data_IF_597013644288
#
_entry.id   IF_597013644288
#
_cell.length_a   1.000
_cell.length_b   1.000
_cell.length_c   1.000
_cell.angle_alpha   90.00
_cell.angle_beta   90.00
_cell.angle_gamma   90.00
#
_symmetry.space_group_name_H-M   'P 1'
#
loop_
_entity.id
_entity.type
_entity.pdbx_description
1 polymer ?
#
# COMPACT_ATOMS: atom_id res chain seq x y z
N UNK A 1 -10.45 -48.72 -9.61
CA UNK A 1 -9.50 -48.22 -9.00
C UNK A 1 -8.41 -46.83 -9.20
N UNK A 2 -9.50 -45.53 -8.13
CA UNK A 2 -8.97 -44.61 -8.37
C UNK A 2 -8.56 -44.20 -7.18
N UNK A 3 -6.32 -43.83 -8.21
CA UNK A 3 -6.32 -43.04 -7.22
C UNK A 3 -5.96 -41.52 -7.26
N UNK A 4 -6.83 -41.21 -5.55
CA UNK A 4 -6.56 -40.00 -5.22
C UNK A 4 -5.17 -39.57 -4.96
N UNK A 5 -4.34 -38.57 -5.97
CA UNK A 5 -3.29 -37.81 -5.68
C UNK A 5 -3.85 -36.95 -4.50
N UNK A 6 -3.05 -37.19 -3.43
CA UNK A 6 -3.01 -35.92 -2.00
C UNK A 6 -1.66 -35.04 -2.98
N UNK A 7 -2.34 -33.55 -3.08
CA UNK A 7 -1.24 -32.51 -3.14
C UNK A 7 -0.61 -32.62 -1.31
N UNK A 8 0.92 -32.45 -1.75
CA UNK A 8 1.85 -32.16 -1.08
C UNK A 8 1.60 -31.31 0.22
N UNK A 9 1.05 -31.24 1.50
CA UNK A 9 1.07 -30.55 2.08
C UNK A 9 2.11 -28.83 2.51
N UNK A 10 1.94 -28.20 2.72
CA UNK A 10 2.72 -26.87 2.66
C UNK A 10 4.43 -27.28 3.50
N UNK A 11 3.81 -28.31 4.87
CA UNK A 11 5.17 -29.04 5.46
C UNK A 11 5.80 -29.99 4.61
N UNK A 12 5.84 -30.37 3.68
CA UNK A 12 6.75 -31.51 2.82
C UNK A 12 7.08 -30.50 1.62
N UNK A 13 6.91 -29.14 1.42
CA UNK A 13 7.39 -28.51 0.54
C UNK A 13 8.88 -27.88 1.10
N UNK A 14 8.94 -27.32 1.98
CA UNK A 14 10.11 -26.63 2.75
C UNK A 14 10.61 -27.66 3.76
N UNK A 15 10.95 -28.47 4.04
CA UNK A 15 11.44 -29.17 5.56
C UNK A 15 12.44 -28.26 5.75
N UNK A 16 13.25 -27.16 5.61
CA UNK A 16 13.88 -26.30 6.47
C UNK A 16 13.30 -25.04 7.19
N UNK A 17 12.24 -24.85 6.38
CA UNK A 17 11.59 -23.70 7.50
C UNK A 17 10.90 -24.04 8.24
N UNK A 18 10.24 -25.32 9.03
CA UNK A 18 10.06 -25.37 9.89
C UNK A 18 11.48 -25.77 11.48
N UNK A 19 12.05 -25.86 11.07
CA UNK A 19 13.39 -25.94 11.86
C UNK A 19 13.91 -24.63 11.97
N UNK A 20 13.77 -23.65 11.02
CA UNK A 20 13.71 -21.80 11.13
C UNK A 20 12.82 -21.12 12.14
N UNK A 21 11.40 -21.81 12.07
CA UNK A 21 10.63 -21.37 12.67
C UNK A 21 10.44 -21.84 13.96
N UNK A 22 11.01 -23.26 14.18
CA UNK A 22 10.83 -23.33 15.67
C UNK A 22 12.06 -22.91 16.27
N UNK A 23 12.77 -22.35 15.67
CA UNK A 23 14.29 -21.48 16.25
C UNK A 23 14.18 -20.30 17.03
N UNK A 24 12.69 -19.67 16.26
CA UNK A 24 12.52 -17.72 17.15
C UNK A 24 11.58 -18.48 17.87
N UNK A 25 12.53 -18.51 19.10
CA UNK A 25 11.82 -17.90 20.54
C UNK A 25 11.25 -16.27 20.60
N UNK A 26 10.32 -16.35 20.49
CA UNK A 26 9.55 -15.00 20.45
C UNK A 26 8.87 -14.88 21.85
N UNK A 27 9.25 -13.83 22.75
CA UNK A 27 9.27 -13.62 24.02
C UNK A 27 7.30 -13.39 23.69
N UNK A 28 6.48 -13.91 24.30
CA UNK A 28 5.07 -13.73 23.93
C UNK A 28 4.76 -11.68 24.51
N UNK A 29 4.49 -10.66 23.74
CA UNK A 29 3.63 -9.61 24.17
C UNK A 29 2.43 -10.29 24.95
N UNK A 30 1.92 -10.64 26.22
CA UNK A 30 0.60 -10.83 26.46
C UNK A 30 -0.28 -9.89 26.71
N UNK A 31 -0.46 -9.27 25.24
CA UNK A 31 -1.08 -8.16 24.89
C UNK A 31 -1.35 -8.25 23.17
N UNK A 32 -0.69 -8.92 22.60
CA UNK A 32 -0.44 -9.30 20.70
C UNK A 32 -0.49 -10.78 20.68
N UNK A 33 -1.91 -11.08 20.11
CA UNK A 33 -1.53 -12.64 19.38
C UNK A 33 -0.11 -12.74 18.69
N UNK A 34 0.04 -13.80 19.36
CA UNK A 34 1.57 -14.79 18.53
C UNK A 34 1.78 -14.50 17.24
N UNK A 35 0.76 -14.82 15.74
CA UNK A 35 1.07 -14.66 14.87
C UNK A 35 1.03 -12.91 14.54
N UNK A 36 0.74 -12.25 15.06
CA UNK A 36 0.45 -10.92 14.70
C UNK A 36 2.54 -10.24 14.81
N UNK A 37 2.90 -10.25 16.35
CA UNK A 37 4.03 -10.34 16.70
C UNK A 37 5.03 -11.54 15.67
N UNK A 38 4.66 -12.58 15.71
CA UNK A 38 5.83 -13.35 14.49
C UNK A 38 5.89 -12.59 12.98
N UNK A 39 4.49 -11.88 13.02
CA UNK A 39 4.63 -11.18 10.93
C UNK A 39 5.34 -9.56 11.65
N UNK A 40 5.29 -9.05 12.45
CA UNK A 40 6.13 -8.03 13.15
C UNK A 40 7.41 -8.08 12.79
N UNK A 41 8.27 -9.32 13.36
CA UNK A 41 9.25 -9.38 13.45
C UNK A 41 9.93 -10.23 12.67
N UNK A 42 9.18 -10.88 11.33
CA UNK A 42 9.55 -10.90 9.99
C UNK A 42 9.78 -9.81 9.05
N UNK A 43 8.61 -8.32 9.49
CA UNK A 43 8.83 -7.21 9.05
C UNK A 43 10.19 -6.52 9.17
N UNK A 44 10.73 -6.60 10.23
CA UNK A 44 11.84 -5.98 10.60
C UNK A 44 13.08 -6.60 10.55
N UNK A 45 13.05 -8.05 9.94
CA UNK A 45 13.73 -8.66 8.94
C UNK A 45 13.88 -8.06 7.95
N UNK A 46 13.03 -8.00 7.11
CA UNK A 46 12.99 -7.26 5.49
C UNK A 46 13.41 -6.22 5.27
N UNK A 47 13.30 -5.09 6.60
CA UNK A 47 13.57 -3.86 6.27
C UNK A 47 15.71 -3.73 6.54
N UNK A 48 15.79 -4.84 8.20
CA UNK A 48 17.05 -4.62 8.35
C UNK A 48 17.85 -5.11 6.88
N UNK A 49 17.52 -6.47 6.33
CA UNK A 49 18.19 -6.87 4.99
C UNK A 49 18.57 -6.04 3.87
N UNK A 50 17.23 -4.96 4.15
CA UNK A 50 17.31 -3.93 2.68
C UNK A 50 16.13 -4.55 1.45
N UNK A 51 16.17 -5.62 1.52
CA UNK A 51 15.53 -6.50 0.68
C UNK A 51 14.06 -5.65 0.58
N UNK A 52 13.37 -5.30 1.25
CA UNK A 52 12.16 -4.53 1.09
C UNK A 52 12.22 -3.31 -0.13
N UNK A 53 10.94 -3.48 -0.86
CA UNK A 53 11.05 -3.08 -2.22
C UNK A 53 10.89 -1.04 -1.18
N UNK A 54 10.75 0.26 -2.18
CA UNK A 54 11.23 0.79 -1.33
C UNK A 54 9.99 1.71 -1.35
N UNK A 55 8.70 1.35 -1.66
CA UNK A 55 7.09 2.13 -0.67
C UNK A 55 7.61 1.04 0.59
N UNK A 56 7.82 0.56 0.92
CA UNK A 56 7.65 -0.23 2.46
C UNK A 56 8.60 -0.02 3.39
N UNK A 57 8.36 1.52 3.94
CA UNK A 57 9.47 2.40 4.68
C UNK A 57 9.55 2.35 5.80
N UNK A 58 7.98 1.36 6.37
CA UNK A 58 8.08 1.27 7.78
C UNK A 58 7.60 -0.34 8.17
N UNK A 59 8.21 -0.70 9.26
CA UNK A 59 7.28 -2.15 10.14
C UNK A 59 5.82 -2.13 9.58
N UNK A 60 4.96 -1.63 9.85
CA UNK A 60 3.60 -1.07 9.77
C UNK A 60 3.15 -1.51 8.15
N UNK A 61 3.96 -0.72 7.62
CA UNK A 61 4.03 -0.95 5.70
C UNK A 61 4.11 -2.22 5.70
N UNK A 62 5.51 -3.14 5.77
CA UNK A 62 5.36 -4.64 5.36
C UNK A 62 4.62 -5.04 6.03
N UNK A 63 4.57 -5.23 7.57
CA UNK A 63 2.87 -6.12 8.18
C UNK A 63 1.55 -6.08 7.17
N UNK A 64 1.04 -4.81 6.61
CA UNK A 64 0.20 -5.09 5.90
C UNK A 64 0.27 -5.54 4.53
N UNK A 65 1.45 -5.51 3.95
CA UNK A 65 1.50 -6.61 2.52
C UNK A 65 1.98 -8.09 3.51
N UNK A 66 2.51 -8.48 4.31
CA UNK A 66 2.78 -9.38 4.96
C UNK A 66 1.22 -10.09 5.00
N UNK A 67 -0.13 -9.42 5.76
CA UNK A 67 -0.93 -10.13 5.57
C UNK A 67 -1.88 -9.76 4.77
N UNK A 68 -1.42 -9.13 3.64
CA UNK A 68 -2.46 -8.65 2.81
C UNK A 68 -2.16 -10.08 1.91
N UNK A 69 -0.72 -10.31 1.75
CA UNK A 69 -0.35 -11.42 1.28
C UNK A 69 -0.62 -12.64 1.63
N UNK A 70 -0.83 -13.12 2.67
CA UNK A 70 -1.58 -14.30 3.71
C UNK A 70 -2.44 -14.44 3.22
N UNK A 71 -3.48 -13.23 2.88
CA UNK A 71 -5.23 -13.38 2.82
C UNK A 71 -4.90 -14.21 1.07
N UNK A 72 -4.46 -14.03 0.36
CA UNK A 72 -4.19 -14.56 -1.06
C UNK A 72 -3.71 -16.16 -0.79
N UNK A 73 -2.74 -16.15 0.55
CA UNK A 73 -2.26 -17.59 0.25
C UNK A 73 -0.68 -17.29 -0.25
N UNK A 74 0.09 -16.16 -0.27
CA UNK A 74 1.19 -16.18 -0.73
C UNK A 74 2.24 -16.42 0.49
N UNK A 75 3.40 -16.78 0.31
CA UNK A 75 4.37 -17.01 0.92
C UNK A 75 4.68 -15.25 0.94
N UNK A 76 5.68 -14.93 2.35
CA UNK A 76 6.19 -14.31 2.79
C UNK A 76 7.22 -13.12 1.96
N UNK A 77 7.53 -13.69 1.00
CA UNK A 77 8.35 -13.29 0.22
C UNK A 77 7.93 -12.99 -0.89
N UNK A 78 6.99 -13.80 -1.23
CA UNK A 78 6.07 -13.37 -2.93
C UNK A 78 5.19 -12.13 -2.30
N UNK A 79 4.58 -12.33 -0.97
CA UNK A 79 3.88 -10.60 -0.61
C UNK A 79 4.78 -9.57 -1.04
N UNK A 80 6.38 -9.73 -0.46
CA UNK A 80 6.85 -8.24 -0.46
C UNK A 80 7.04 -8.10 -2.05
N UNK A 81 7.16 -9.11 -3.11
CA UNK A 81 7.30 -9.16 -4.66
C UNK A 81 5.77 -8.78 -5.10
N UNK A 82 4.90 -9.41 -4.88
CA UNK A 82 3.76 -8.65 -5.40
C UNK A 82 2.90 -7.79 -5.07
N UNK A 83 2.43 -7.56 -3.79
CA UNK A 83 1.87 -6.50 -2.98
C UNK A 83 2.85 -5.10 -3.32
N UNK A 84 1.77 -4.26 -3.69
CA UNK A 84 2.14 -3.04 -3.52
C UNK A 84 1.02 -2.13 -2.92
N UNK A 85 1.98 -0.67 -2.56
CA UNK A 85 1.09 0.63 -1.97
C UNK A 85 0.96 1.54 -2.86
N UNK A 86 -0.72 1.00 -3.29
CA UNK A 86 -1.16 2.49 -4.89
C UNK A 86 -1.71 3.25 -4.15
N UNK A 87 -1.35 4.95 -4.08
CA UNK A 87 -2.29 5.83 -2.88
C UNK A 87 -2.52 5.13 -1.84
N UNK A 88 -1.88 4.28 -0.73
CA UNK A 88 -2.30 4.35 0.27
C UNK A 88 -3.17 2.82 0.57
N UNK A 89 -3.25 2.42 -0.49
CA UNK A 89 -3.73 1.32 -0.91
C UNK A 89 -3.45 -0.02 -0.99
N UNK A 90 -3.55 -1.24 -0.34
CA UNK A 90 -2.61 -2.40 -0.70
C UNK A 90 -3.13 -3.10 -2.13
N UNK A 91 -2.55 -3.43 -2.98
CA UNK A 91 -3.05 -3.67 -4.45
C UNK A 91 -2.52 -5.07 -4.92
N UNK A 92 -2.55 -5.80 -5.93
CA UNK A 92 -1.43 -6.62 -6.31
C UNK A 92 -2.10 -6.45 -8.00
N UNK A 93 -0.60 -7.30 -8.90
CA UNK A 93 -0.90 -6.96 -10.40
C UNK A 93 -2.08 -7.98 -10.74
N UNK A 94 -2.75 -8.17 -11.66
CA UNK A 94 -3.96 -8.79 -12.36
C UNK A 94 -3.81 -10.15 -12.62
N UNK A 95 -2.10 -10.33 -12.81
CA UNK A 95 -1.71 -11.60 -13.20
C UNK A 95 -1.75 -12.25 -11.99
N UNK A 96 -0.76 -11.81 -10.76
CA UNK A 96 -0.79 -12.47 -9.77
C UNK A 96 -2.16 -13.16 -9.00
N UNK A 97 -3.09 -12.29 -9.37
CA UNK A 97 -3.95 -12.44 -8.81
C UNK A 97 -5.06 -13.88 -9.48
N UNK A 98 -4.74 -13.61 -10.87
CA UNK A 98 -5.21 -14.71 -12.05
C UNK A 98 -4.44 -16.30 -11.45
N UNK A 99 -3.26 -16.00 -11.08
CA UNK A 99 -2.11 -17.43 -10.51
C UNK A 99 -2.76 -18.02 -9.52
N UNK A 100 -3.19 -16.51 -7.96
CA UNK A 100 -3.85 -16.88 -7.12
C UNK A 100 -5.32 -18.02 -7.06
N UNK A 101 -6.24 -17.20 -8.22
CA UNK A 101 -7.20 -17.63 -8.91
C UNK A 101 -7.27 -19.15 -9.27
N UNK A 102 -5.99 -19.53 -9.85
CA UNK A 102 -6.11 -21.17 -10.90
C UNK A 102 -5.27 -21.54 -9.48
N UNK A 103 -4.21 -21.48 -8.95
CA UNK A 103 -3.55 -22.37 -8.22
C UNK A 103 -5.32 -23.12 -7.06
N UNK A 104 -6.09 -21.44 -6.69
CA UNK A 104 -6.80 -22.44 -5.62
C UNK A 104 -8.02 -22.96 -6.08
N UNK A 105 -7.92 -23.11 -7.64
CA UNK A 105 -9.17 -23.93 -8.22
C UNK A 105 -10.15 -23.09 -8.29
N UNK A 106 -10.25 -21.49 -8.25
CA UNK A 106 -11.28 -21.05 -7.99
C UNK A 106 -12.10 -20.22 -9.95
N UNK A 107 -11.10 -20.74 -10.67
CA UNK A 107 -10.92 -20.45 -12.02
C UNK A 107 -10.81 -21.89 -13.06
N UNK A 108 -11.89 -21.76 -13.82
CA UNK A 108 -11.44 -22.61 -15.06
C UNK A 108 -11.64 -22.59 -16.37
N UNK A 109 -10.67 -23.00 -17.22
CA UNK A 109 -10.45 -22.62 -18.50
C UNK A 109 -10.50 -21.32 -18.96
N UNK A 110 -9.34 -20.88 -18.35
CA UNK A 110 -8.99 -19.78 -18.17
C UNK A 110 -8.18 -19.49 -19.82
N UNK A 111 -8.53 -18.32 -20.66
CA UNK A 111 -7.68 -18.47 -21.54
C UNK A 111 -8.06 -16.94 -22.36
N UNK A 112 -6.82 -16.59 -23.53
CA UNK A 112 -7.36 -14.79 -24.41
C UNK A 112 -7.83 -15.75 -25.30
N UNK A 113 -8.92 -15.18 -25.66
CA UNK A 113 -9.90 -15.52 -26.99
C UNK A 113 -8.94 -14.72 -28.25
N UNK A 114 -9.16 -13.15 -27.97
CA UNK A 114 -8.06 -12.42 -28.74
C UNK A 114 -7.56 -11.10 -27.90
N UNK A 115 -6.19 -10.60 -28.47
CA UNK A 115 -5.44 -9.86 -27.88
C UNK A 115 -4.67 -9.04 -28.64
N UNK A 116 -4.96 -8.12 -29.31
CA UNK A 116 -4.16 -6.75 -29.60
C UNK A 116 -3.95 -5.63 -28.89
N UNK A 117 -3.24 -4.59 -29.81
CA UNK A 117 -3.13 -3.01 -29.24
C UNK A 117 -4.08 -2.57 -29.37
N UNK A 118 -5.74 -2.38 -29.78
CA UNK A 118 -7.11 -2.20 -29.56
C UNK A 118 -7.95 -2.87 -28.91
N UNK A 119 -8.01 -4.31 -28.51
CA UNK A 119 -8.61 -5.15 -28.18
C UNK A 119 -8.19 -6.53 -27.12
N UNK A 120 -8.53 -6.49 -26.08
CA UNK A 120 -8.37 -8.11 -25.49
C UNK A 120 -9.78 -8.06 -24.96
N UNK A 121 -9.82 -9.61 -25.58
CA UNK A 121 -11.17 -10.62 -25.22
C UNK A 121 -10.29 -11.68 -23.89
N UNK A 122 -10.87 -12.11 -23.03
CA UNK A 122 -10.49 -13.30 -22.11
C UNK A 122 -11.73 -14.10 -21.81
N UNK A 123 -11.34 -15.25 -21.72
CA UNK A 123 -12.63 -16.07 -21.42
C UNK A 123 -12.42 -17.02 -20.00
N UNK A 124 -13.61 -17.76 -19.39
CA UNK A 124 -13.29 -18.25 -18.10
C UNK A 124 -14.67 -18.69 -17.73
N UNK A 125 -14.74 -19.68 -16.71
CA UNK A 125 -15.81 -19.80 -15.84
C UNK A 125 -15.39 -20.61 -14.27
N UNK A 126 -16.23 -20.34 -13.92
CA UNK A 126 -15.69 -21.32 -12.25
C UNK A 126 -16.01 -22.38 -12.11
N UNK A 127 -15.16 -23.32 -11.77
CA UNK A 127 -15.31 -24.81 -11.29
C UNK A 127 -16.59 -25.15 -11.23
N UNK A 128 -16.86 -26.18 -12.27
CA UNK A 128 -18.30 -26.41 -11.68
C UNK A 128 -19.12 -26.07 -12.83
N UNK A 129 -19.21 -24.71 -13.16
CA UNK A 129 -20.60 -24.25 -13.77
C UNK A 129 -20.24 -24.63 -15.33
N UNK A 130 -21.22 -24.81 -16.19
CA UNK A 130 -21.37 -24.80 -17.33
C UNK A 130 -21.35 -23.47 -18.17
N UNK A 131 -21.83 -22.66 -17.62
CA UNK A 131 -21.62 -20.93 -18.56
C UNK A 131 -19.81 -20.39 -18.44
N UNK A 132 -19.71 -19.83 -19.65
CA UNK A 132 -18.47 -20.00 -19.69
C UNK A 132 -18.89 -18.16 -19.41
N UNK A 133 -18.12 -17.35 -19.00
CA UNK A 133 -18.16 -15.95 -19.13
C UNK A 133 -16.65 -15.22 -20.13
N UNK A 134 -17.40 -14.38 -20.71
CA UNK A 134 -16.00 -13.46 -21.25
C UNK A 134 -15.91 -11.70 -21.04
N UNK A 135 -15.00 -11.43 -21.06
CA UNK A 135 -14.62 -10.05 -21.00
C UNK A 135 -14.05 -9.66 -22.29
N UNK A 136 -14.27 -8.40 -22.14
CA UNK A 136 -13.41 -7.77 -22.88
C UNK A 136 -13.64 -6.39 -22.60
N UNK A 137 -12.07 -5.37 -22.92
CA UNK A 137 -11.77 -4.56 -22.81
C UNK A 137 -11.12 -3.62 -24.20
N UNK A 138 -11.73 -2.76 -24.58
CA UNK A 138 -10.97 -2.00 -25.68
C UNK A 138 -10.54 -0.98 -25.68
N UNK A 139 -9.54 -0.19 -26.64
CA UNK A 139 -8.88 1.11 -26.44
C UNK A 139 -10.18 2.59 -26.11
N UNK A 140 -10.90 2.04 -26.91
CA UNK A 140 -11.77 2.68 -27.23
C UNK A 140 -12.47 3.48 -25.50
N UNK A 141 -12.63 2.52 -24.95
CA UNK A 141 -13.25 2.15 -23.14
C UNK A 141 -11.93 2.76 -22.64
N UNK A 142 -10.94 2.70 -22.75
CA UNK A 142 -9.84 3.00 -21.83
C UNK A 142 -9.61 4.77 -22.61
N UNK A 143 -9.92 5.16 -23.80
CA UNK A 143 -9.92 6.60 -24.11
C UNK A 143 -10.93 7.29 -23.18
N UNK A 144 -12.50 6.60 -23.31
CA UNK A 144 -13.40 7.59 -22.59
C UNK A 144 -13.24 7.34 -21.03
N UNK A 145 -12.38 6.71 -20.34
CA UNK A 145 -11.56 6.90 -19.17
C UNK A 145 -10.20 7.48 -19.07
N UNK A 146 -9.58 8.01 -20.46
CA UNK A 146 -8.80 9.26 -19.65
C UNK A 146 -7.31 7.68 -19.57
N UNK A 147 -7.25 7.08 -19.53
CA UNK A 147 -6.16 5.76 -19.06
C UNK A 147 -5.19 6.02 -20.31
N UNK A 148 -5.47 6.61 -21.55
CA UNK A 148 -4.26 6.61 -22.66
C UNK A 148 -3.22 7.64 -22.46
N UNK A 149 -3.71 8.75 -21.62
CA UNK A 149 -2.72 9.35 -21.68
C UNK A 149 -1.36 8.83 -20.61
N UNK A 150 -1.74 7.45 -19.86
CA UNK A 150 -0.35 7.66 -19.22
C UNK A 150 1.13 6.71 -19.63
N UNK A 151 1.83 6.81 -19.74
CA UNK A 151 3.01 6.42 -20.56
C UNK A 151 3.04 4.66 -20.51
N UNK A 152 2.25 3.96 -19.29
CA UNK A 152 2.15 2.24 -19.46
C UNK A 152 1.26 2.18 -20.84
N UNK A 153 -0.15 2.85 -21.19
CA UNK A 153 -0.80 2.81 -21.99
C UNK A 153 -0.39 2.85 -23.07
N UNK A 154 0.53 4.24 -23.57
CA UNK A 154 1.03 4.26 -24.44
C UNK A 154 2.32 3.37 -25.38
N UNK A 155 2.67 2.85 -24.09
CA UNK A 155 4.45 1.69 -24.40
C UNK A 155 3.68 0.42 -24.75
N UNK A 156 2.67 0.12 -23.93
CA UNK A 156 2.36 -1.44 -23.75
C UNK A 156 0.93 -1.54 -23.59
N UNK A 157 -0.09 -1.18 -24.78
CA UNK A 157 -1.58 -0.97 -24.55
C UNK A 157 -2.03 -2.61 -24.42
N UNK A 158 -1.63 -3.33 -25.30
CA UNK A 158 -1.96 -4.61 -25.10
C UNK A 158 -1.93 -5.24 -23.93
N UNK A 159 -0.87 -4.83 -23.24
CA UNK A 159 -0.67 -5.82 -21.68
C UNK A 159 -1.84 -5.12 -20.71
N UNK A 160 -2.02 -3.57 -20.91
CA UNK A 160 -2.63 -2.84 -20.23
C UNK A 160 -4.12 -3.43 -20.43
N UNK A 161 -4.86 -3.44 -21.17
CA UNK A 161 -5.68 -3.97 -22.48
C UNK A 161 -6.13 -5.98 -21.51
N UNK A 162 -5.10 -6.43 -21.42
CA UNK A 162 -5.21 -7.66 -20.86
C UNK A 162 -5.56 -7.76 -19.75
N UNK A 163 -4.37 -6.94 -19.06
CA UNK A 163 -4.74 -6.90 -17.14
C UNK A 163 -6.77 -6.02 -16.99
N UNK A 164 -6.67 -5.31 -17.68
CA UNK A 164 -8.38 -4.70 -17.80
C UNK A 164 -9.52 -5.74 -17.83
N UNK A 165 -9.16 -6.37 -18.65
CA UNK A 165 -10.13 -7.72 -19.59
C UNK A 165 -10.18 -8.87 -18.53
N UNK A 166 -8.85 -9.27 -17.96
CA UNK A 166 -9.07 -10.35 -16.85
C UNK A 166 -9.00 -10.11 -15.31
N UNK A 167 -8.82 -8.71 -14.56
CA UNK A 167 -9.71 -8.46 -13.69
C UNK A 167 -11.10 -8.28 -13.87
N UNK A 168 -11.42 -7.82 -14.58
CA UNK A 168 -13.12 -8.02 -14.98
C UNK A 168 -13.90 -9.61 -14.95
N UNK A 169 -13.03 -10.28 -15.50
CA UNK A 169 -13.27 -11.50 -15.38
C UNK A 169 -13.24 -12.29 -14.24
N UNK A 170 -12.30 -12.09 -13.86
CA UNK A 170 -11.89 -12.39 -12.24
C UNK A 170 -12.88 -11.85 -11.24
N UNK A 171 -13.27 -10.28 -11.19
CA UNK A 171 -14.07 -10.29 -11.04
C UNK A 171 -15.59 -11.10 -10.20
N UNK A 172 -16.02 -11.22 -11.82
CA UNK A 172 -17.36 -12.33 -12.07
C UNK A 172 -17.01 -13.56 -11.98
N UNK A 173 -15.86 -14.31 -12.17
CA UNK A 173 -16.10 -15.75 -12.09
C UNK A 173 -15.53 -15.97 -10.52
N UNK A 174 -14.80 -15.22 -9.63
CA UNK A 174 -14.33 -15.87 -8.20
C UNK A 174 -14.18 -14.82 -7.53
N UNK A 175 -15.53 -13.80 -7.69
CA UNK A 175 -15.55 -12.86 -6.41
C UNK A 175 -14.64 -12.24 -5.12
N UNK A 176 -15.17 -13.65 -4.76
CA UNK A 176 -14.24 -14.19 -3.17
C UNK A 176 -12.64 -13.56 -3.02
N UNK A 177 -11.78 -13.80 -4.13
CA UNK A 177 -10.92 -13.48 -4.61
C UNK A 177 -10.31 -11.73 -4.68
N UNK A 178 -11.63 -11.07 -4.51
CA UNK A 178 -11.56 -9.30 -4.92
C UNK A 178 -12.63 -9.03 -3.88
N UNK A 179 -13.18 -9.65 -2.99
CA UNK A 179 -13.63 -9.01 -2.06
C UNK A 179 -12.31 -7.68 -0.93
N UNK A 180 -13.24 -6.94 -1.22
CA UNK A 180 -12.47 -5.52 -0.87
C UNK A 180 -10.70 -5.10 -1.58
N UNK A 181 -10.57 -5.95 -2.56
CA UNK A 181 -9.32 -6.20 -3.24
C UNK A 181 -9.61 -5.37 -4.42
N UNK A 182 -8.58 -4.15 -5.08
CA UNK A 182 -8.16 -3.49 -5.93
C UNK A 182 -6.65 -3.92 -6.73
N UNK A 183 -7.20 -4.50 -7.91
CA UNK A 183 -5.49 -4.65 -8.75
C UNK A 183 -4.72 -3.27 -8.90
N UNK A 184 -3.60 -3.68 -8.96
CA UNK A 184 -2.34 -2.46 -8.52
C UNK A 184 -2.57 -1.68 -10.04
N UNK A 185 -3.27 -2.18 -11.58
CA UNK A 185 -3.18 -1.61 -12.44
C UNK A 185 -5.19 -0.46 -12.47
N UNK A 186 -5.79 -0.77 -11.54
CA UNK A 186 -7.22 -0.35 -11.30
C UNK A 186 -6.87 0.35 -10.01
N UNK A 187 -5.76 0.59 -9.31
CA UNK A 187 -5.52 1.86 -8.02
C UNK A 187 -4.70 2.38 -8.54
N UNK A 188 -3.78 2.37 -10.04
CA UNK A 188 -2.89 3.17 -10.63
C UNK A 188 -3.49 4.36 -11.43
N UNK A 189 -4.93 3.92 -11.55
CA UNK A 189 -5.81 4.81 -12.87
C UNK A 189 -6.73 5.57 -11.72
N UNK A 190 -7.30 5.04 -10.55
CA UNK A 190 -7.88 5.86 -9.63
C UNK A 190 -7.05 7.45 -10.14
N UNK A 191 -8.25 7.87 -10.44
CA UNK A 191 -7.42 9.90 -10.30
C UNK A 191 -7.00 9.89 -8.90
N UNK A 192 -5.67 10.27 -8.61
CA UNK A 192 -5.06 10.65 -7.41
C UNK A 192 -6.30 11.44 -6.45
N UNK A 193 -7.16 10.60 -6.11
CA UNK A 193 -7.66 11.70 -4.69
C UNK A 193 -6.93 11.87 -4.15
N UNK A 194 -6.21 13.39 -3.90
CA UNK A 194 -5.31 13.51 -3.18
C UNK A 194 -4.85 13.06 -1.47
N UNK A 195 -4.23 12.07 -1.30
CA UNK A 195 -3.69 11.27 -0.20
C UNK A 195 -4.26 12.08 1.07
N UNK A 196 -4.83 12.28 1.94
CA UNK A 196 -6.26 12.95 2.34
C UNK A 196 -4.87 13.90 2.89
N UNK A 197 -4.95 15.53 2.45
CA UNK A 197 -4.02 16.16 2.52
C UNK A 197 -3.37 16.40 4.14
N UNK A 198 -2.65 15.55 4.41
CA UNK A 198 -2.27 16.04 5.83
C UNK A 198 -2.72 17.04 6.51
N UNK A 199 -3.79 17.00 7.17
CA UNK A 199 -4.26 18.21 8.01
C UNK A 199 -3.87 18.32 9.18
N UNK A 200 -3.64 19.65 9.09
CA UNK A 200 -3.23 19.90 10.82
C UNK A 200 -4.44 19.71 11.85
N UNK A 201 -4.31 18.94 12.93
CA UNK A 201 -5.45 18.35 14.04
C UNK A 201 -5.33 19.50 14.88
N UNK A 202 -6.82 20.00 15.36
CA UNK A 202 -6.65 20.79 16.41
C UNK A 202 -5.57 20.13 17.64
N UNK A 203 -5.62 18.73 17.94
CA UNK A 203 -4.78 18.11 18.93
C UNK A 203 -3.52 18.42 18.53
N UNK A 204 -3.16 18.52 17.24
CA UNK A 204 -1.69 18.88 17.00
C UNK A 204 -1.38 20.14 17.21
N UNK A 205 -1.78 21.07 16.83
CA UNK A 205 -2.10 22.40 17.19
C UNK A 205 -2.02 22.59 18.85
N UNK A 206 -2.52 21.89 19.85
CA UNK A 206 -2.68 22.11 21.09
C UNK A 206 -1.63 21.62 21.38
N UNK A 207 -0.57 20.69 21.24
CA UNK A 207 0.77 19.99 21.17
C UNK A 207 1.91 21.26 20.84
N UNK A 208 1.55 21.61 19.46
CA UNK A 208 2.75 22.89 19.49
C UNK A 208 2.15 24.16 20.32
N UNK A 209 1.28 24.67 20.33
CA UNK A 209 0.69 25.82 21.91
C UNK A 209 1.43 25.32 22.83
N UNK A 210 0.95 24.39 23.75
CA UNK A 210 1.99 23.89 24.43
C UNK A 210 3.18 24.49 24.77
N UNK A 211 3.80 23.70 23.59
CA UNK A 211 5.46 23.94 23.68
C UNK A 211 5.70 24.99 23.76
N UNK A 212 5.23 25.76 22.65
CA UNK A 212 5.49 27.48 22.79
C UNK A 212 5.19 27.82 24.31
N UNK A 213 4.01 27.97 24.78
CA UNK A 213 3.69 28.36 25.85
C UNK A 213 5.10 27.38 27.12
N UNK A 214 5.53 26.17 27.01
CA UNK A 214 6.68 25.87 27.97
C UNK A 214 8.17 26.41 27.90
N UNK A 215 8.24 26.87 26.74
CA UNK A 215 9.55 26.74 26.09
C UNK A 215 9.73 28.98 26.05
N UNK A 216 8.52 29.38 26.32
CA UNK A 216 8.42 30.80 26.26
C UNK A 216 8.61 31.83 24.90
N UNK A 217 8.27 31.24 23.92
CA UNK A 217 8.49 31.13 22.81
C UNK A 217 7.75 33.05 22.16
N UNK A 218 8.76 33.40 21.92
CA UNK A 218 8.21 35.19 21.47
C UNK A 218 7.51 35.03 20.27
N UNK A 219 6.26 36.32 19.82
CA UNK A 219 5.74 35.74 18.66
C UNK A 219 6.46 36.07 17.58
N UNK A 220 7.56 36.64 17.41
CA UNK A 220 8.57 36.80 16.57
C UNK A 220 9.69 36.11 16.05
N UNK A 221 9.91 35.23 17.07
CA UNK A 221 10.82 34.02 17.15
C UNK A 221 9.96 32.89 16.44
N UNK A 222 8.53 32.88 16.77
CA UNK A 222 7.57 31.85 16.30
C UNK A 222 7.38 32.13 14.66
N UNK A 223 6.82 33.24 14.46
CA UNK A 223 6.72 34.03 13.01
C UNK A 223 7.98 33.41 12.40
N UNK A 224 9.54 33.52 13.00
CA UNK A 224 10.78 33.12 12.27
C UNK A 224 10.94 31.66 11.31
N UNK A 225 10.21 30.58 12.70
CA UNK A 225 10.38 29.31 12.60
C UNK A 225 9.57 29.01 11.82
N UNK A 226 8.23 29.41 11.58
CA UNK A 226 7.36 29.54 10.62
C UNK A 226 7.47 29.87 9.34
N UNK A 227 8.15 30.90 9.22
CA UNK A 227 9.04 31.65 7.88
C UNK A 227 9.96 30.50 7.22
N UNK A 228 10.78 30.03 8.25
CA UNK A 228 12.09 29.28 7.67
C UNK A 228 11.38 27.78 7.04
N UNK A 229 9.97 27.13 8.22
CA UNK A 229 9.62 26.33 7.40
C UNK A 229 8.80 25.78 6.58
N UNK A 230 7.90 26.85 6.26
CA UNK A 230 7.51 27.49 4.89
C UNK A 230 7.92 27.72 3.55
N UNK A 231 9.36 28.32 3.52
CA UNK A 231 10.06 28.97 2.58
C UNK A 231 9.25 30.53 2.43
N UNK A 232 8.44 30.48 3.40
CA UNK A 232 7.36 32.48 3.22
C UNK A 232 6.56 31.67 2.65
N UNK A 233 6.47 30.98 2.56
CA UNK A 233 4.73 30.66 1.89
C UNK A 233 3.17 31.36 2.62
N UNK A 234 2.70 31.53 1.85
CA UNK A 234 1.20 31.92 2.99
C UNK A 234 0.50 31.02 3.52
N UNK A 235 0.14 30.57 4.50
CA UNK A 235 -0.21 29.38 5.20
C UNK A 235 -2.26 30.03 5.42
N UNK A 236 -2.88 29.36 4.72
CA UNK A 236 -4.07 29.06 4.40
C UNK A 236 -4.47 28.57 5.97
N UNK A 237 -5.75 29.29 6.45
CA UNK A 237 -6.51 28.99 8.00
C UNK A 237 -7.63 28.40 7.53
N UNK A 238 -7.95 27.28 7.83
CA UNK A 238 -9.46 26.59 7.76
C UNK A 238 -9.82 26.19 9.37
N UNK A 239 -10.47 27.04 9.77
CA UNK A 239 -11.66 26.83 11.07
C UNK A 239 -10.42 27.83 11.75
N UNK A 240 -9.82 28.72 11.33
CA UNK A 240 -8.74 28.98 12.20
C UNK A 240 -7.77 27.99 12.71
N UNK A 241 -7.31 26.77 12.34
CA UNK A 241 -6.16 25.77 12.40
C UNK A 241 -5.25 26.47 10.94
N UNK A 242 -3.86 26.97 11.17
CA UNK A 242 -3.18 26.90 9.67
C UNK A 242 -2.99 26.12 9.54
N UNK A 243 -2.84 25.37 7.45
CA UNK A 243 -2.66 24.73 6.82
C UNK A 243 -1.50 24.36 6.58
N UNK A 244 -0.37 23.76 7.40
CA UNK A 244 0.79 23.27 7.24
C UNK A 244 0.89 21.93 6.35
N UNK A 245 1.92 21.76 5.18
CA UNK A 245 2.05 20.24 5.66
C UNK A 245 2.42 19.54 6.48
N UNK A 246 2.63 18.29 6.50
CA UNK A 246 3.08 17.27 7.61
C UNK A 246 4.81 17.71 7.88
N UNK A 247 5.45 17.95 6.79
CA UNK A 247 6.69 18.29 6.85
C UNK A 247 7.13 19.47 7.40
N UNK A 248 6.15 20.92 7.03
CA UNK A 248 6.29 21.94 7.74
C UNK A 248 5.77 21.94 9.31
N UNK A 249 4.98 21.31 9.40
CA UNK A 249 4.57 21.26 10.87
C UNK A 249 5.51 20.31 11.73
N UNK A 250 6.20 19.70 11.28
CA UNK A 250 7.06 18.61 11.94
C UNK A 250 7.97 19.37 12.30
N UNK A 251 8.91 20.19 11.18
CA UNK A 251 9.98 21.32 11.26
C UNK A 251 9.86 22.24 12.55
N UNK A 252 8.50 23.10 12.31
CA UNK A 252 8.13 23.75 13.64
C UNK A 252 8.15 23.06 14.53
N UNK A 253 7.71 22.21 15.03
CA UNK A 253 7.33 21.50 16.20
C UNK A 253 8.84 21.18 16.14
N UNK A 254 9.84 20.41 15.79
CA UNK A 254 10.93 20.32 16.30
C UNK A 254 11.97 21.43 16.27
N UNK A 255 12.07 22.42 15.59
CA UNK A 255 12.19 24.17 15.92
C UNK A 255 11.78 24.40 17.20
N UNK A 256 10.73 24.44 17.62
CA UNK A 256 10.07 25.06 18.68
C UNK A 256 11.00 24.06 20.28
N UNK A 257 10.45 22.65 20.31
CA UNK A 257 11.40 21.80 21.18
C UNK A 257 12.53 22.02 21.35
N UNK A 258 13.56 23.18 20.47
CA UNK A 258 15.20 22.61 20.59
C UNK A 258 14.84 23.85 20.97
N UNK A 259 13.91 25.07 20.49
CA UNK A 259 13.95 26.66 21.15
C UNK A 259 14.80 26.86 22.54
N UNK A 260 15.45 27.96 22.86
CA UNK A 260 16.24 28.63 23.83
C UNK A 260 15.97 29.92 24.02
N UNK A 261 15.07 30.61 24.46
CA UNK A 261 15.52 32.26 24.60
C UNK A 261 16.62 32.74 24.73
N UNK A 262 17.68 33.14 24.07
CA UNK A 262 18.14 34.13 23.80
C UNK A 262 18.47 35.31 25.38
N UNK A 263 19.72 35.23 25.93
CA UNK A 263 19.97 35.85 27.20
C UNK A 263 19.76 37.28 26.84
N UNK A 264 19.00 37.90 27.43
CA UNK A 264 19.14 39.16 27.14
C UNK A 264 20.33 40.02 27.13
N UNK A 265 20.95 40.73 26.24
CA UNK A 265 22.13 41.19 26.08
C UNK A 265 22.15 41.55 27.48
N UNK A 266 23.39 41.95 28.72
CA UNK A 266 23.69 42.43 29.84
C UNK A 266 23.83 43.96 29.43
N UNK A 267 22.65 44.48 30.09
CA UNK A 267 23.07 46.04 30.10
C UNK A 267 24.51 46.34 31.02
N UNK A 268 25.36 46.58 29.71
CA UNK A 268 26.29 47.91 30.31
C UNK A 268 26.13 48.91 31.20
N UNK A 269 25.98 48.85 32.08
CA UNK A 269 26.17 50.09 33.07
C UNK A 269 27.36 51.08 33.04
#
# INVERSE_FOLDING_TARGET
MSATMNAPTAQQQFPGAAKLLASITIPPNPRMPVEIEAKLQMADLFLKSGLAPQAFRSREAVFVALQYGDELGLSPWASMRSVYLVNGKPSCDTNILLGVADSNGLIAGFRVVERSDSRVVVAGRRPGDATEHTSAFTIEEAKRAGLTSKENWQKYPADMLFARATGRLLKIVCPSVFAGLVTREEAEDEDKAPAPAWRMTAKFLGEMRAVVKARDVTPDALKAIERQATGGRKVEKVESIPQYTEGEATMILSALKSWRATPAPAQAE
#
